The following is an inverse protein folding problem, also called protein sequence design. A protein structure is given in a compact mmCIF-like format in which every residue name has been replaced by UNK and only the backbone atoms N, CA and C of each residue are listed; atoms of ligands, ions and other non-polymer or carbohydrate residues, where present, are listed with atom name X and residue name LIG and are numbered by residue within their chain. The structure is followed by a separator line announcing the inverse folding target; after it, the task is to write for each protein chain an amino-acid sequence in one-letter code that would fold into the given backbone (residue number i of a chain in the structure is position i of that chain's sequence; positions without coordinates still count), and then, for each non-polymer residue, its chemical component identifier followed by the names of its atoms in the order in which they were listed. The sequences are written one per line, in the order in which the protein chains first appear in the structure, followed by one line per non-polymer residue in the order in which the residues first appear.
data_IF_372898998696
#
_entry.id   IF_372898998696
#
_cell.length_a   1.000
_cell.length_b   1.000
_cell.length_c   1.000
_cell.angle_alpha   90.00
_cell.angle_beta   90.00
_cell.angle_gamma   90.00
#
_symmetry.space_group_name_H-M   'P 1'
#
loop_
_entity.id
_entity.type
_entity.pdbx_description
1 polymer ?
#
# COMPACT_ATOMS: atom_id res chain seq x y z
N UNK A 1 12.68 -13.85 -12.73
CA UNK A 1 11.87 -12.43 -12.36
C UNK A 1 11.90 -11.54 -11.16
N UNK A 2 12.18 -10.21 -11.84
CA UNK A 2 12.92 -9.39 -10.80
C UNK A 2 11.90 -8.75 -10.07
N UNK A 3 12.08 -9.33 -8.92
CA UNK A 3 10.59 -8.64 -7.54
C UNK A 3 10.46 -7.09 -7.82
N UNK A 4 8.71 -6.89 -8.29
CA UNK A 4 8.69 -5.70 -8.79
C UNK A 4 8.25 -4.76 -7.55
N UNK A 5 8.97 -4.05 -7.40
CA UNK A 5 9.07 -2.96 -5.60
C UNK A 5 7.96 -1.78 -6.24
N UNK A 6 6.99 -1.25 -5.86
CA UNK A 6 6.31 -0.42 -5.70
C UNK A 6 5.98 0.75 -4.70
N UNK A 7 6.29 1.85 -4.62
CA UNK A 7 6.65 2.55 -3.87
C UNK A 7 5.33 2.80 -3.21
N UNK A 8 5.70 2.95 -1.41
CA UNK A 8 4.19 2.82 -0.47
C UNK A 8 4.42 4.38 -0.16
N UNK A 9 2.93 4.54 -0.44
CA UNK A 9 1.89 5.43 0.55
C UNK A 9 2.08 6.22 1.92
N UNK A 10 2.08 7.04 1.97
CA UNK A 10 2.33 7.71 3.87
C UNK A 10 1.67 7.01 4.64
N UNK A 11 0.25 6.42 4.29
CA UNK A 11 -1.06 5.96 5.06
C UNK A 11 -0.27 4.16 4.96
N UNK A 12 0.13 3.52 4.58
CA UNK A 12 0.52 2.48 4.33
C UNK A 12 0.90 1.71 5.46
N UNK A 13 0.46 0.99 6.07
CA UNK A 13 1.08 0.36 7.39
C UNK A 13 1.83 -1.31 6.92
N UNK A 14 2.98 -0.95 7.37
CA UNK A 14 3.74 -2.37 7.27
C UNK A 14 4.65 -2.75 8.26
N UNK A 15 4.73 -3.98 8.75
CA UNK A 15 5.10 -4.75 9.50
C UNK A 15 6.07 -5.87 9.14
N UNK A 16 7.17 -5.43 10.10
CA UNK A 16 8.50 -6.17 9.50
C UNK A 16 9.03 -7.23 10.88
N UNK A 17 9.76 -8.48 10.67
CA UNK A 17 9.86 -9.96 11.30
C UNK A 17 10.78 -9.06 12.12
N UNK A 18 12.20 -8.93 11.76
CA UNK A 18 13.09 -8.40 13.03
C UNK A 18 14.26 -7.31 12.39
N UNK A 19 14.61 -6.45 13.33
CA UNK A 19 16.03 -5.71 12.81
C UNK A 19 15.23 -4.28 12.46
N UNK A 20 14.54 -3.65 13.27
CA UNK A 20 14.04 -2.39 13.26
C UNK A 20 15.14 -1.24 13.57
N UNK A 21 15.66 -0.60 12.26
CA UNK A 21 16.32 0.68 12.00
C UNK A 21 16.30 1.76 13.09
N UNK A 22 14.84 2.33 13.29
CA UNK A 22 14.34 4.01 13.58
C UNK A 22 13.09 4.31 14.23
N UNK A 23 12.36 3.21 13.88
CA UNK A 23 10.64 2.94 14.59
C UNK A 23 10.57 1.98 15.91
N UNK A 24 10.41 2.12 16.78
CA UNK A 24 10.29 0.88 17.89
C UNK A 24 10.01 -0.37 18.07
N UNK A 25 8.48 0.16 17.39
CA UNK A 25 7.50 -0.56 17.19
C UNK A 25 7.35 -1.39 15.81
N UNK A 26 7.03 -2.80 16.05
CA UNK A 26 7.18 -3.76 14.56
C UNK A 26 6.70 -3.51 13.26
N UNK A 27 5.07 -2.61 13.76
CA UNK A 27 4.59 -2.53 13.32
C UNK A 27 4.13 -0.80 13.17
N UNK A 28 4.09 0.18 11.74
CA UNK A 28 4.39 1.33 11.91
C UNK A 28 3.79 1.36 10.15
N UNK A 29 3.47 2.57 10.10
CA UNK A 29 2.94 3.14 9.03
C UNK A 29 4.23 3.85 7.93
N UNK A 30 4.32 4.29 6.90
CA UNK A 30 5.52 5.17 6.09
C UNK A 30 5.06 6.20 7.09
N UNK A 31 4.45 7.05 7.23
CA UNK A 31 4.62 8.56 7.87
C UNK A 31 5.39 8.59 8.81
N UNK A 32 5.41 7.49 9.59
CA UNK A 32 6.02 7.07 11.25
C UNK A 32 7.22 7.24 10.69
N UNK A 33 7.84 6.13 9.86
CA UNK A 33 8.41 5.98 9.56
C UNK A 33 9.85 7.13 8.94
N UNK A 34 9.20 7.75 7.99
CA UNK A 34 9.35 9.09 7.64
C UNK A 34 9.94 9.91 8.55
N UNK A 35 8.66 10.04 9.61
CA UNK A 35 9.07 11.46 10.74
C UNK A 35 10.05 10.96 11.32
N UNK A 36 10.67 9.44 11.88
CA UNK A 36 11.91 9.42 12.45
C UNK A 36 13.06 9.26 11.49
N UNK A 37 13.48 9.81 9.93
CA UNK A 37 14.19 9.86 9.49
C UNK A 37 14.54 11.36 9.72
N UNK A 38 13.31 12.16 9.42
CA UNK A 38 13.62 13.64 9.66
C UNK A 38 13.81 13.97 10.41
N UNK A 39 13.34 13.24 11.90
CA UNK A 39 14.06 13.70 13.05
C UNK A 39 15.13 13.68 13.67
N UNK A 40 16.43 12.37 12.79
CA UNK A 40 17.78 12.33 13.34
C UNK A 40 18.47 13.36 12.26
N UNK A 41 17.79 13.63 10.95
CA UNK A 41 18.32 14.43 9.50
C UNK A 41 18.47 15.71 10.44
N UNK A 42 16.97 16.50 10.80
CA UNK A 42 17.07 17.92 11.55
C UNK A 42 18.43 17.75 12.83
N UNK A 43 18.76 16.81 13.23
CA UNK A 43 19.66 17.08 14.56
C UNK A 43 20.84 17.06 13.58
N UNK A 44 21.17 16.82 12.38
CA UNK A 44 22.44 17.08 11.51
C UNK A 44 22.33 18.52 11.13
N UNK A 45 23.50 19.50 11.22
CA UNK A 45 23.48 20.73 10.87
C UNK A 45 23.19 20.59 9.77
N UNK A 46 22.54 21.98 9.16
CA UNK A 46 22.20 22.06 7.96
C UNK A 46 20.70 21.38 7.26
N UNK A 47 20.21 21.71 8.02
CA UNK A 47 18.50 21.31 7.85
C UNK A 47 18.32 22.40 7.34
N UNK A 48 17.43 22.53 6.63
CA UNK A 48 16.13 23.32 5.60
C UNK A 48 15.33 23.27 5.32
N UNK A 49 14.11 23.65 5.35
CA UNK A 49 12.86 23.77 4.52
C UNK A 49 12.79 23.22 3.08
N UNK A 50 13.90 23.84 2.24
CA UNK A 50 14.02 22.99 1.17
C UNK A 50 15.04 21.07 1.12
N UNK A 51 15.56 20.97 2.20
CA UNK A 51 15.69 19.68 2.24
C UNK A 51 14.63 18.71 3.25
N UNK A 52 13.61 19.56 3.58
CA UNK A 52 12.28 18.90 4.03
C UNK A 52 11.72 18.34 2.92
N UNK A 53 11.67 18.83 1.71
CA UNK A 53 10.48 18.37 0.44
C UNK A 53 11.38 16.92 0.36
N UNK A 54 12.76 16.65 0.33
CA UNK A 54 12.65 15.22 0.06
C UNK A 54 11.77 13.94 0.49
N UNK A 55 11.94 14.53 2.27
CA UNK A 55 10.21 14.08 2.58
C UNK A 55 9.02 14.14 2.22
N UNK A 56 8.42 14.84 1.45
CA UNK A 56 7.52 15.15 1.10
C UNK A 56 7.16 15.29 -0.25
N UNK A 57 7.14 16.54 -1.00
CA UNK A 57 6.38 16.67 -2.32
C UNK A 57 7.46 16.37 -3.54
N UNK A 58 9.06 15.78 -2.94
CA UNK A 58 9.92 15.71 -3.76
C UNK A 58 10.64 16.88 -4.09
N UNK A 59 11.96 16.49 -4.36
CA UNK A 59 12.75 17.99 -4.88
C UNK A 59 12.75 17.82 -6.75
N UNK A 60 12.99 18.76 -7.51
CA UNK A 60 13.13 18.68 -8.99
C UNK A 60 14.27 18.15 -9.24
N UNK A 61 14.52 17.24 -10.27
CA UNK A 61 15.52 16.57 -10.97
C UNK A 61 15.52 16.54 -12.11
N UNK A 62 16.52 15.75 -12.58
CA UNK A 62 17.03 15.23 -14.07
C UNK A 62 17.70 14.14 -13.95
N UNK A 63 16.54 12.69 -14.22
CA UNK A 63 16.98 11.47 -14.50
C UNK A 63 17.72 11.04 -16.13
N UNK A 64 18.92 10.27 -15.93
CA UNK A 64 18.95 10.18 -17.51
C UNK A 64 19.22 8.19 -16.88
N UNK A 65 18.43 7.26 -17.29
CA UNK A 65 18.48 5.84 -17.04
C UNK A 65 19.66 5.64 -18.35
N UNK A 66 20.58 4.60 -17.49
CA UNK A 66 21.38 3.93 -19.16
C UNK A 66 21.18 3.24 -19.76
N UNK A 67 21.33 3.57 -20.90
CA UNK A 67 20.73 3.82 -22.52
C UNK A 67 19.78 4.60 -23.42
N UNK A 68 19.55 5.91 -22.07
CA UNK A 68 18.74 6.48 -22.53
C UNK A 68 19.34 7.98 -23.84
N UNK A 69 18.86 8.14 -24.38
CA UNK A 69 18.90 9.27 -25.26
C UNK A 69 19.51 10.55 -24.62
N UNK A 70 18.63 10.77 -23.63
CA UNK A 70 18.54 12.32 -22.97
C UNK A 70 17.77 12.22 -21.37
N UNK A 71 18.21 13.33 -20.90
CA UNK A 71 17.92 13.56 -19.62
C UNK A 71 16.36 13.78 -19.55
N UNK A 72 15.70 13.01 -18.46
CA UNK A 72 14.56 13.43 -18.37
C UNK A 72 13.85 13.91 -17.15
N UNK A 73 13.26 15.53 -17.15
CA UNK A 73 13.10 16.47 -16.04
C UNK A 73 11.95 15.66 -14.87
N UNK A 74 11.51 16.05 -13.32
CA UNK A 74 11.00 14.69 -12.96
C UNK A 74 11.22 15.63 -11.66
N UNK A 75 10.97 14.73 -10.30
CA UNK A 75 10.99 14.67 -9.06
C UNK A 75 11.62 13.04 -8.26
N UNK A 76 12.15 13.64 -7.12
CA UNK A 76 12.73 12.50 -6.70
C UNK A 76 12.15 13.15 -4.85
N UNK A 77 11.47 11.56 -4.36
CA UNK A 77 11.42 11.66 -2.83
C UNK A 77 11.92 10.50 -2.33
N UNK A 78 12.12 10.71 -0.90
CA UNK A 78 12.44 9.31 -0.37
C UNK A 78 11.11 8.85 0.39
N UNK A 79 10.79 7.34 0.40
CA UNK A 79 9.54 6.65 0.47
C UNK A 79 10.48 5.00 0.91
N UNK A 80 9.34 4.30 1.30
CA UNK A 80 9.74 2.98 1.31
C UNK A 80 9.26 2.22 -0.03
N UNK A 81 9.92 1.21 -0.27
CA UNK A 81 9.40 -0.04 -1.85
C UNK A 81 8.96 -1.20 -0.82
N UNK A 82 7.77 -1.60 -1.71
CA UNK A 82 7.32 -2.93 -0.86
C UNK A 82 7.41 -3.90 -2.30
N UNK A 83 7.72 -5.12 -2.25
CA UNK A 83 7.21 -6.15 -3.39
C UNK A 83 6.71 -7.00 -2.97
N UNK A 84 5.59 -7.43 -3.15
CA UNK A 84 4.48 -8.76 -2.58
C UNK A 84 5.40 -9.89 -2.81
N UNK A 85 5.12 -10.98 -2.36
CA UNK A 85 5.37 -12.36 -2.64
C UNK A 85 4.80 -12.70 -3.96
N UNK A 86 5.12 -13.38 -4.67
CA UNK A 86 4.66 -14.21 -5.81
C UNK A 86 3.50 -15.23 -4.73
N UNK A 87 2.12 -14.74 -4.92
CA UNK A 87 1.16 -15.40 -3.96
C UNK A 87 0.84 -16.62 -5.39
N UNK A 88 1.42 -17.86 -4.28
CA UNK A 88 0.29 -18.76 -5.09
C UNK A 88 -1.02 -18.69 -5.24
N UNK A 89 -1.71 -18.52 -6.66
CA UNK A 89 -3.23 -17.98 -6.72
C UNK A 89 -3.98 -19.16 -6.74
N UNK A 90 -4.48 -18.92 -5.68
CA UNK A 90 -5.85 -19.86 -5.03
C UNK A 90 -6.82 -18.55 -6.10
N UNK A 91 -6.97 -19.48 -7.52
CA UNK A 91 -7.69 -19.56 -8.69
C UNK A 91 -9.30 -19.75 -8.01
N UNK A 92 -9.86 -19.07 -7.42
CA UNK A 92 -11.18 -19.32 -6.96
C UNK A 92 -11.60 -18.11 -7.58
N UNK A 93 -11.69 -18.05 -8.57
CA UNK A 93 -12.47 -17.43 -9.83
C UNK A 93 -13.28 -18.74 -10.76
N UNK A 94 -13.26 -19.95 -10.12
CA UNK A 94 -13.90 -20.07 -11.19
C UNK A 94 -15.37 -20.27 -11.03
N UNK A 95 -15.86 -19.32 -12.30
CA UNK A 95 -16.45 -19.59 -13.18
C UNK A 95 -17.73 -20.49 -13.17
N UNK A 96 -18.66 -20.54 -11.92
CA UNK A 96 -19.80 -21.99 -12.30
C UNK A 96 -20.82 -21.06 -11.99
N UNK A 97 -21.33 -20.03 -12.46
CA UNK A 97 -22.63 -19.32 -12.33
C UNK A 97 -23.85 -19.80 -13.37
N UNK A 98 -23.48 -21.07 -13.00
CA UNK A 98 -24.79 -21.82 -13.84
C UNK A 98 -25.42 -22.87 -13.13
N UNK A 99 -26.19 -22.90 -11.68
CA UNK A 99 -27.14 -23.44 -11.57
C UNK A 99 -27.74 -22.67 -10.32
N UNK A 100 -28.56 -21.87 -10.44
CA UNK A 100 -29.87 -20.99 -9.64
C UNK A 100 -30.84 -21.45 -10.57
N UNK A 101 -31.10 -22.93 -10.62
CA UNK A 101 -32.56 -23.33 -11.16
C UNK A 101 -33.45 -23.96 -9.93
N UNK A 102 -33.53 -23.48 -9.28
CA UNK A 102 -34.83 -23.69 -8.66
C UNK A 102 -35.21 -22.27 -7.49
N UNK A 103 -36.82 -22.03 -8.52
CA UNK A 103 -37.35 -20.60 -8.60
C UNK A 103 -37.93 -20.69 -7.16
N UNK A 104 -37.07 -20.91 -6.03
CA UNK A 104 -37.50 -20.19 -4.37
C UNK A 104 -36.46 -19.49 -4.03
N UNK A 105 -36.32 -17.95 -4.42
CA UNK A 105 -35.34 -17.20 -3.77
C UNK A 105 -35.36 -17.60 -2.28
N UNK A 106 -33.88 -18.04 -1.22
CA UNK A 106 -33.69 -18.43 -0.72
C UNK A 106 -34.54 -17.28 0.75
N UNK A 107 -35.11 -16.15 0.64
CA UNK A 107 -35.22 -14.63 1.22
C UNK A 107 -36.93 -15.13 1.28
N UNK A 108 -37.66 -16.16 0.26
CA UNK A 108 -39.20 -16.44 0.34
C UNK A 108 -39.82 -17.23 1.59
N UNK A 109 -37.93 -18.39 1.63
CA UNK A 109 -38.55 -19.17 2.91
C UNK A 109 -38.87 -18.72 4.31
N UNK A 110 -37.98 -17.17 4.26
CA UNK A 110 -38.07 -16.84 5.86
C UNK A 110 -39.21 -15.98 5.86
N UNK A 111 -39.86 -15.47 4.16
CA UNK A 111 -40.85 -14.93 4.64
C UNK A 111 -42.65 -15.55 4.91
N UNK A 112 -42.25 -16.58 4.42
CA UNK A 112 -43.46 -17.78 5.01
C UNK A 112 -43.32 -18.19 6.61
N UNK A 113 -41.82 -17.92 7.17
CA UNK A 113 -42.16 -18.51 8.71
C UNK A 113 -42.75 -17.39 9.58
N UNK A 114 -43.03 -16.19 9.00
CA UNK A 114 -43.73 -15.60 9.82
C UNK A 114 -45.08 -15.59 10.15
N UNK A 115 -45.46 -16.21 11.39
CA UNK A 115 -47.04 -16.33 11.76
C UNK A 115 -47.85 -15.06 11.31
N UNK A 116 -48.54 -14.98 10.16
CA UNK A 116 -49.96 -14.11 10.40
C UNK A 116 -50.51 -13.84 11.94
N UNK A 117 -50.24 -13.59 13.02
CA UNK A 117 -50.78 -12.96 14.21
C UNK A 117 -51.96 -12.07 13.56
N UNK A 118 -52.81 -12.47 12.92
CA UNK A 118 -54.77 -11.78 12.44
C UNK A 118 -54.68 -11.67 14.14
N UNK A 119 -54.95 -10.35 14.59
CA UNK A 119 -56.40 -9.67 15.19
C UNK A 119 -55.96 -8.01 15.83
#
# INVERSE_FOLDING_TARGET
MNPEFNCLDREDVVSVYSEQILVNNRTFTINEFVTAIMAIIKGHSGWTEEKAKWFTEGIDCKLLKPGAKSWQRGKVRITLEFCPEESEVQESSTRNQSQLDSGSSPLDAIRQMMPKNGQ
#
